data_IF_805833161304
#
_entry.id   IF_805833161304
#
_cell.length_a   1.000
_cell.length_b   1.000
_cell.length_c   1.000
_cell.angle_alpha   90.00
_cell.angle_beta   90.00
_cell.angle_gamma   90.00
#
_symmetry.space_group_name_H-M   'P 1'
#
loop_
_entity.id
_entity.type
_entity.pdbx_description
1 polymer ?
#
# COMPACT_ATOMS: atom_id res chain seq x y z
N UNK A 1 -7.29 14.31 4.45
CA UNK A 1 -9.35 15.01 4.29
C UNK A 1 -9.77 13.89 4.76
N UNK A 2 -10.47 14.44 5.71
CA UNK A 2 -11.90 13.20 6.30
C UNK A 2 -12.85 13.69 5.65
N UNK A 3 -13.79 13.48 4.82
CA UNK A 3 -14.70 13.41 4.06
C UNK A 3 -16.15 12.52 5.26
N UNK A 4 -16.42 13.85 5.77
CA UNK A 4 -17.94 13.35 6.31
C UNK A 4 -19.14 13.14 5.32
N UNK A 5 -19.99 12.38 5.47
CA UNK A 5 -21.28 12.01 4.79
C UNK A 5 -22.17 12.38 5.91
N UNK A 6 -22.88 13.34 5.65
CA UNK A 6 -23.58 14.26 6.43
C UNK A 6 -25.36 13.29 6.40
N UNK A 7 -25.35 12.70 5.78
CA UNK A 7 -26.85 12.09 5.53
C UNK A 7 -27.31 11.16 6.53
N UNK A 8 -26.19 10.13 6.91
CA UNK A 8 -26.24 8.89 7.72
C UNK A 8 -25.72 9.31 8.99
N UNK A 9 -25.96 9.74 10.49
CA UNK A 9 -25.58 9.75 11.30
C UNK A 9 -24.75 8.00 11.97
N UNK A 10 -24.18 7.68 11.03
CA UNK A 10 -23.92 6.64 11.46
C UNK A 10 -21.89 6.70 11.24
N UNK A 11 -20.97 6.69 12.36
CA UNK A 11 -19.59 6.25 12.16
C UNK A 11 -19.20 5.71 11.07
N UNK A 12 -18.32 6.69 10.44
CA UNK A 12 -17.24 6.35 9.55
C UNK A 12 -16.56 5.68 9.93
N UNK A 13 -16.55 3.93 9.46
CA UNK A 13 -15.35 3.07 9.40
C UNK A 13 -13.77 3.12 8.96
N UNK A 14 -12.78 3.75 9.50
CA UNK A 14 -11.66 4.15 8.99
C UNK A 14 -10.75 3.26 9.78
N UNK A 15 -9.91 3.08 8.59
CA UNK A 15 -8.33 2.90 8.98
C UNK A 15 -7.03 3.18 8.42
N UNK A 16 -6.73 3.71 9.45
CA UNK A 16 -5.21 4.89 8.89
C UNK A 16 -3.78 4.18 8.69
N UNK A 17 -3.27 3.94 8.64
CA UNK A 17 -2.06 3.37 8.24
C UNK A 17 -0.84 4.11 7.55
N UNK A 18 -1.12 5.70 8.03
CA UNK A 18 -0.24 6.38 7.61
C UNK A 18 0.75 6.63 8.70
N UNK A 19 0.86 5.79 9.70
CA UNK A 19 1.73 5.74 10.78
C UNK A 19 2.42 4.57 11.27
N UNK A 20 2.00 3.58 10.27
CA UNK A 20 2.30 2.64 10.53
C UNK A 20 2.82 1.41 9.02
N UNK A 21 3.54 2.56 8.16
CA UNK A 21 3.89 1.72 6.81
C UNK A 21 5.17 1.02 7.14
N UNK A 22 5.87 1.76 8.16
CA UNK A 22 7.36 0.73 8.32
C UNK A 22 7.00 -0.29 9.79
N UNK A 23 6.06 -0.64 10.38
CA UNK A 23 6.02 -1.78 11.37
C UNK A 23 6.09 -2.90 10.34
N UNK A 24 7.42 -3.27 10.89
CA UNK A 24 7.52 -4.88 10.67
C UNK A 24 7.12 -6.12 11.55
N UNK A 25 5.92 -5.59 12.06
CA UNK A 25 5.28 -6.66 13.37
C UNK A 25 4.09 -6.80 12.66
N UNK A 26 3.72 -8.05 12.24
CA UNK A 26 2.61 -8.79 11.89
C UNK A 26 1.17 -8.44 13.11
N UNK A 27 0.29 -7.76 12.56
CA UNK A 27 -0.79 -7.00 13.68
C UNK A 27 -2.01 -7.98 13.35
N UNK A 28 -1.90 -9.20 13.80
CA UNK A 28 -3.17 -10.30 13.56
C UNK A 28 -3.47 -10.84 14.87
N UNK A 29 -4.55 -10.96 15.13
CA UNK A 29 -5.47 -11.50 16.29
C UNK A 29 -5.63 -12.68 16.34
N UNK A 30 -5.97 -13.24 14.99
CA UNK A 30 -6.69 -14.10 14.29
C UNK A 30 -5.99 -15.26 13.39
N UNK A 31 -6.37 -16.43 13.16
CA UNK A 31 -5.60 -17.03 12.06
C UNK A 31 -5.41 -16.06 10.83
N UNK A 32 -4.65 -16.48 10.74
CA UNK A 32 -4.04 -16.01 8.94
C UNK A 32 -4.82 -16.72 7.45
N UNK A 33 -5.77 -16.06 6.58
CA UNK A 33 -5.98 -17.07 5.68
C UNK A 33 -5.11 -17.34 5.45
N UNK A 34 -5.23 -19.21 4.50
CA UNK A 34 -4.31 -19.74 4.04
C UNK A 34 -3.88 -19.41 2.66
N UNK A 35 -4.64 -18.86 1.90
CA UNK A 35 -5.09 -18.01 0.99
C UNK A 35 -4.08 -17.32 0.45
N UNK A 36 -4.07 -16.26 1.63
CA UNK A 36 -3.27 -14.64 1.61
C UNK A 36 -1.77 -15.23 1.63
N UNK A 37 -1.08 -15.45 2.87
CA UNK A 37 -0.37 -16.44 3.02
C UNK A 37 0.39 -16.72 1.69
N UNK A 38 0.05 -18.02 0.84
CA UNK A 38 0.41 -18.31 -0.11
C UNK A 38 -0.32 -17.69 -1.44
N UNK A 39 -0.79 -16.88 -1.04
CA UNK A 39 -0.31 -15.40 -2.16
C UNK A 39 0.82 -14.50 -1.69
N UNK A 40 1.38 -14.24 -0.63
CA UNK A 40 2.60 -13.67 -0.78
C UNK A 40 3.88 -14.65 -0.54
N UNK A 41 3.47 -15.73 -0.18
CA UNK A 41 4.99 -16.84 0.32
C UNK A 41 4.19 -17.96 0.09
N UNK A 42 4.54 -18.62 -1.70
CA UNK A 42 3.93 -20.21 -1.39
C UNK A 42 4.43 -20.88 -0.72
N UNK A 43 5.76 -21.06 -0.13
CA UNK A 43 6.43 -21.80 0.51
C UNK A 43 5.61 -22.63 1.79
N UNK A 44 4.71 -21.53 2.61
CA UNK A 44 4.58 -21.98 3.91
C UNK A 44 2.81 -21.98 3.59
N UNK A 45 2.73 -23.33 4.66
CA UNK A 45 2.13 -23.97 4.64
C UNK A 45 0.98 -23.44 5.38
N UNK A 46 0.77 -23.12 6.32
CA UNK A 46 0.17 -22.60 7.31
C UNK A 46 0.96 -20.94 8.28
N UNK A 47 0.10 -20.29 8.52
CA UNK A 47 0.39 -19.40 10.21
C UNK A 47 -0.79 -19.00 11.06
N UNK A 48 -1.07 -20.14 12.01
CA UNK A 48 -1.74 -19.94 12.86
C UNK A 48 -1.58 -19.18 14.61
N UNK A 49 -2.34 -18.30 14.91
CA UNK A 49 -2.19 -17.74 16.52
C UNK A 49 -3.19 -18.84 17.66
N UNK A 50 -2.27 -19.47 18.26
CA UNK A 50 -2.85 -19.92 19.67
C UNK A 50 -3.27 -18.82 20.65
N UNK A 51 -4.05 -18.47 21.17
CA UNK A 51 -4.42 -18.00 22.17
C UNK A 51 -4.40 -18.94 23.42
N UNK A 52 -3.72 -18.78 24.51
CA UNK A 52 -3.61 -19.45 25.77
C UNK A 52 -3.95 -18.52 26.78
N UNK A 53 -4.67 -18.53 27.98
CA UNK A 53 -4.99 -17.66 28.86
C UNK A 53 -4.44 -16.49 29.46
N UNK A 54 -2.66 -16.50 29.06
CA UNK A 54 -1.57 -15.50 29.13
C UNK A 54 -0.56 -15.48 27.98
N UNK A 55 -0.83 -16.32 27.33
CA UNK A 55 0.43 -16.40 26.33
C UNK A 55 -0.21 -16.35 24.58
N UNK A 56 0.09 -16.21 23.44
CA UNK A 56 -0.44 -16.15 22.02
C UNK A 56 1.40 -17.04 21.76
N UNK A 57 0.93 -18.02 21.34
CA UNK A 57 2.17 -18.55 20.61
C UNK A 57 1.99 -18.89 19.13
N UNK A 58 2.66 -18.87 18.01
CA UNK A 58 2.37 -18.57 16.57
C UNK A 58 2.59 -19.74 16.17
N UNK A 59 2.25 -20.62 15.34
CA UNK A 59 2.48 -21.71 14.60
C UNK A 59 2.70 -21.57 13.17
N UNK A 60 4.08 -21.55 12.75
CA UNK A 60 5.14 -21.55 11.90
C UNK A 60 4.66 -22.76 10.62
N UNK A 61 4.35 -22.78 9.70
CA UNK A 61 4.42 -23.88 8.63
C UNK A 61 5.19 -23.76 7.49
N UNK A 62 6.11 -24.17 7.14
CA UNK A 62 6.63 -24.61 5.67
C UNK A 62 6.44 -25.57 5.22
N UNK A 63 6.01 -25.94 3.80
CA UNK A 63 5.40 -26.86 2.85
C UNK A 63 6.45 -27.99 3.36
N UNK A 64 8.33 -27.82 3.47
CA UNK A 64 9.09 -28.63 3.79
C UNK A 64 10.07 -28.98 4.77
N UNK A 65 9.33 -28.36 6.03
CA UNK A 65 9.93 -28.32 7.03
C UNK A 65 9.31 -28.70 8.37
N UNK A 66 9.65 -28.89 9.53
CA UNK A 66 8.65 -29.13 10.78
C UNK A 66 8.28 -27.73 10.99
N UNK A 67 6.72 -27.91 12.08
CA UNK A 67 6.31 -27.02 12.39
C UNK A 67 7.26 -26.26 13.33
N UNK A 68 6.87 -24.76 13.14
CA UNK A 68 7.56 -24.31 14.34
C UNK A 68 6.97 -23.42 15.22
N UNK A 69 6.78 -22.97 16.46
CA UNK A 69 6.27 -22.41 17.38
C UNK A 69 7.22 -21.08 18.17
N UNK A 70 6.69 -20.31 17.63
CA UNK A 70 6.97 -19.05 18.10
C UNK A 70 6.41 -18.64 19.12
N UNK A 71 7.19 -17.57 20.35
CA UNK A 71 6.87 -16.49 21.65
C UNK A 71 5.98 -15.29 21.21
N UNK A 72 6.84 -15.15 20.01
CA UNK A 72 6.25 -13.45 19.91
C UNK A 72 6.50 -13.08 17.96
N UNK A 73 5.61 -12.21 18.07
CA UNK A 73 5.36 -11.72 16.41
C UNK A 73 6.67 -11.48 16.29
N UNK A 74 7.49 -10.51 17.04
CA UNK A 74 8.96 -9.75 16.21
C UNK A 74 10.01 -11.20 16.00
N UNK A 75 9.90 -12.60 15.91
CA UNK A 75 10.80 -13.20 15.83
C UNK A 75 10.08 -14.28 14.49
N UNK A 76 8.87 -13.63 14.12
CA UNK A 76 8.54 -13.94 12.73
C UNK A 76 9.28 -13.33 11.37
N UNK A 77 10.12 -11.96 11.81
CA UNK A 77 11.13 -11.11 10.99
C UNK A 77 12.50 -12.05 10.62
N UNK A 78 12.59 -13.39 11.24
CA UNK A 78 13.69 -14.15 10.87
C UNK A 78 13.41 -14.83 9.86
N UNK A 79 12.11 -15.09 9.79
CA UNK A 79 11.61 -16.10 8.85
C UNK A 79 11.22 -15.39 7.52
N UNK A 80 10.17 -14.61 7.77
CA UNK A 80 9.41 -13.63 6.72
C UNK A 80 10.20 -12.75 6.45
N UNK A 81 9.61 -12.04 4.95
CA UNK A 81 10.20 -10.72 4.33
C UNK A 81 9.51 -9.77 5.18
N UNK A 82 10.09 -8.94 4.90
CA UNK A 82 9.48 -7.22 5.54
C UNK A 82 8.45 -7.25 4.44
N UNK A 83 8.36 -7.37 2.97
CA UNK A 83 7.07 -7.52 2.12
C UNK A 83 6.23 -7.98 2.65
N UNK A 84 6.22 -9.69 3.06
CA UNK A 84 5.72 -10.71 3.39
C UNK A 84 4.56 -10.21 4.59
N UNK A 85 5.41 -9.62 5.26
CA UNK A 85 4.43 -9.13 6.79
C UNK A 85 3.42 -8.01 6.79
N UNK A 86 4.54 -6.80 5.71
CA UNK A 86 3.79 -5.62 5.52
C UNK A 86 2.00 -6.22 4.65
N UNK A 87 2.67 -6.76 3.57
CA UNK A 87 1.37 -7.56 3.11
C UNK A 87 0.41 -8.09 3.63
N UNK A 88 0.40 -9.15 4.35
CA UNK A 88 -0.57 -9.65 5.25
C UNK A 88 -0.88 -8.95 6.17
N UNK A 89 -0.67 -7.43 6.48
CA UNK A 89 -0.99 -6.54 7.36
C UNK A 89 -2.16 -5.89 6.51
N UNK A 90 -1.85 -5.46 5.52
CA UNK A 90 -2.41 -4.25 4.55
C UNK A 90 -3.59 -5.21 4.24
N UNK A 91 -3.38 -6.09 3.47
CA UNK A 91 -4.56 -7.49 3.09
C UNK A 91 -5.23 -7.29 4.08
N UNK A 92 -5.25 -7.86 5.27
CA UNK A 92 -6.36 -8.13 6.33
C UNK A 92 -7.00 -6.98 6.60
N UNK A 93 -6.38 -5.70 6.33
CA UNK A 93 -7.43 -4.65 6.90
C UNK A 93 -7.98 -4.50 5.22
N UNK A 94 -7.58 -4.62 4.43
CA UNK A 94 -8.09 -4.45 3.36
C UNK A 94 -9.74 -5.15 3.53
N UNK A 95 -9.80 -6.36 3.57
CA UNK A 95 -10.69 -8.03 4.23
C UNK A 95 -11.32 -7.01 5.22
N UNK A 96 -11.02 -6.34 6.57
CA UNK A 96 -12.19 -5.68 7.39
C UNK A 96 -12.69 -4.94 6.48
N UNK A 97 -12.26 -3.97 6.01
CA UNK A 97 -13.04 -2.88 5.28
C UNK A 97 -13.82 -3.16 4.40
N UNK A 98 -13.62 -3.90 2.95
CA UNK A 98 -14.17 -4.63 2.32
C UNK A 98 -15.61 -5.06 3.41
N UNK A 99 -15.62 -6.03 4.21
CA UNK A 99 -16.49 -6.66 5.16
C UNK A 99 -17.65 -6.03 5.79
N UNK A 100 -16.76 -4.42 6.42
CA UNK A 100 -17.71 -3.26 7.19
C UNK A 100 -17.92 -1.95 5.93
N UNK A 101 -17.55 -2.00 5.24
CA UNK A 101 -17.60 -0.75 3.88
C UNK A 101 -16.14 0.46 5.04
N UNK A 102 -16.15 1.11 4.26
CA UNK A 102 -15.28 2.67 4.66
C UNK A 102 -14.31 2.72 3.76
N UNK A 103 -13.11 3.35 5.14
CA UNK A 103 -12.32 3.93 4.10
C UNK A 103 -10.67 3.26 4.17
N UNK A 104 -9.57 2.74 3.59
CA UNK A 104 -8.45 2.29 4.20
C UNK A 104 -7.62 3.70 3.44
N UNK A 105 -6.49 3.89 4.28
CA UNK A 105 -5.50 4.82 4.04
C UNK A 105 -4.46 4.40 4.08
N UNK A 106 -3.62 4.69 3.11
CA UNK A 106 -2.02 4.01 3.05
C UNK A 106 -1.15 5.34 2.31
N UNK A 107 -0.41 5.75 3.24
CA UNK A 107 0.77 6.16 2.34
C UNK A 107 1.90 5.75 1.67
N UNK A 108 2.59 5.67 0.55
CA UNK A 108 3.53 4.51 0.10
C UNK A 108 3.00 3.47 -0.59
N UNK A 109 1.68 2.99 -0.98
CA UNK A 109 1.48 1.73 -1.12
C UNK A 109 2.43 0.82 -1.62
N UNK A 110 3.17 0.86 -2.53
CA UNK A 110 4.12 0.60 -3.13
C UNK A 110 5.40 0.17 -2.37
N UNK A 111 5.38 0.55 -1.01
CA UNK A 111 6.37 0.43 0.12
C UNK A 111 6.59 -1.08 0.62
N UNK A 112 7.91 -1.86 0.35
CA UNK A 112 8.04 -3.29 -0.01
C UNK A 112 7.19 -3.85 -0.86
N UNK A 113 6.65 -3.45 -1.45
CA UNK A 113 5.66 -4.50 -2.91
C UNK A 113 6.41 -4.10 -3.68
N UNK A 114 5.93 -5.32 -4.52
CA UNK A 114 6.46 -5.40 -5.93
C UNK A 114 4.74 -4.66 -6.92
N UNK A 115 4.92 -4.25 -7.99
CA UNK A 115 4.01 -3.73 -8.56
C UNK A 115 2.69 -4.69 -8.74
N UNK A 116 2.69 -5.83 -8.89
CA UNK A 116 1.87 -6.73 -9.27
C UNK A 116 0.97 -6.89 -7.62
N UNK A 117 1.77 -7.02 -6.65
CA UNK A 117 0.96 -6.91 -5.47
C UNK A 117 -0.46 -5.61 -5.09
N UNK A 118 0.80 -4.71 -5.37
CA UNK A 118 -0.14 -3.54 -5.71
C UNK A 118 -1.57 -3.39 -6.73
N UNK A 119 -1.01 -4.05 -7.54
CA UNK A 119 -2.28 -3.93 -8.66
C UNK A 119 -3.46 -4.60 -8.16
N UNK A 120 -3.10 -5.86 -7.82
CA UNK A 120 -3.97 -7.04 -7.30
C UNK A 120 -4.60 -6.02 -6.45
N UNK A 121 -4.39 -5.57 -5.21
CA UNK A 121 -5.18 -4.59 -4.31
C UNK A 121 -5.92 -3.86 -5.00
N UNK A 122 -5.15 -2.87 -5.44
CA UNK A 122 -6.16 -1.96 -6.72
C UNK A 122 -7.54 -2.94 -7.25
N UNK A 123 -7.12 -3.87 -7.71
CA UNK A 123 -8.10 -3.94 -8.81
C UNK A 123 -9.34 -5.40 -7.39
N UNK A 124 -8.58 -5.40 -6.50
CA UNK A 124 -10.11 -6.32 -5.44
C UNK A 124 -10.93 -4.59 -4.89
N UNK A 125 -10.56 -3.38 -4.87
CA UNK A 125 -11.17 -2.47 -4.30
C UNK A 125 -12.44 -2.36 -6.18
N UNK A 126 -11.55 -2.17 -6.91
CA UNK A 126 -12.26 -2.11 -8.17
C UNK A 126 -13.77 -3.14 -8.46
N UNK A 127 -13.36 -4.29 -8.31
CA UNK A 127 -14.13 -5.55 -8.03
C UNK A 127 -15.57 -5.35 -7.35
N UNK A 128 -16.65 -5.55 -7.82
CA UNK A 128 -18.00 -5.13 -7.23
C UNK A 128 -18.40 -6.85 -6.65
N UNK A 129 -17.36 -7.61 -7.20
CA UNK A 129 -17.89 -8.77 -6.49
C UNK A 129 -16.92 -9.13 -5.21
N UNK A 130 -15.80 -8.64 -5.44
CA UNK A 130 -14.80 -8.05 -3.69
C UNK A 130 -15.80 -7.12 -2.56
N UNK A 131 -14.96 -6.20 -3.32
CA UNK A 131 -16.00 -4.91 -2.46
C UNK A 131 -17.73 -4.76 -2.84
N UNK A 132 -18.41 -5.59 -1.99
CA UNK A 132 -19.33 -5.41 -1.82
C UNK A 132 -20.13 -4.05 -1.28
N UNK A 133 -19.91 -3.50 0.13
CA UNK A 133 -19.76 -2.30 0.79
C UNK A 133 -19.69 -1.23 0.02
N UNK A 134 -18.74 -1.33 -0.82
CA UNK A 134 -18.67 -0.06 -1.45
C UNK A 134 -16.92 0.48 -0.35
N UNK A 135 -16.10 -0.21 0.14
CA UNK A 135 -15.17 0.29 0.23
C UNK A 135 -14.48 1.15 -0.18
N UNK A 136 -13.27 2.22 -0.17
CA UNK A 136 -12.72 2.93 -0.66
C UNK A 136 -11.39 3.21 -0.53
N UNK A 137 -10.49 3.16 -1.18
CA UNK A 137 -8.91 2.92 -0.50
C UNK A 137 -8.63 4.66 -0.94
N UNK A 138 -7.47 5.34 -0.28
CA UNK A 138 -7.15 6.45 -0.38
C UNK A 138 -5.25 6.15 -0.02
N UNK A 139 -4.67 6.26 -0.99
CA UNK A 139 -3.34 5.98 -1.13
C UNK A 139 -2.18 7.35 -1.84
N UNK A 140 -1.39 7.45 -1.23
CA UNK A 140 -0.12 8.04 -2.40
C UNK A 140 0.76 6.38 -2.99
N UNK A 141 1.33 7.21 -4.11
CA UNK A 141 2.49 6.45 -4.53
C UNK A 141 3.33 7.13 -5.25
N UNK A 142 4.91 6.38 -6.14
CA UNK A 142 5.78 6.72 -6.73
C UNK A 142 5.95 5.73 -7.47
N UNK A 143 5.19 4.78 -7.98
CA UNK A 143 4.91 4.03 -9.03
C UNK A 143 3.52 4.66 -10.05
N UNK A 144 4.64 5.29 -11.03
CA UNK A 144 3.77 6.06 -12.27
C UNK A 144 2.26 5.11 -13.01
N UNK A 145 3.16 3.81 -13.06
CA UNK A 145 2.60 3.05 -13.66
C UNK A 145 1.44 2.47 -13.46
N UNK A 146 1.07 2.56 -11.82
CA UNK A 146 -0.43 2.45 -11.35
C UNK A 146 -1.16 3.34 -12.07
N UNK A 147 -1.02 4.38 -12.49
CA UNK A 147 -1.81 5.15 -12.81
C UNK A 147 -2.70 5.31 -13.80
N UNK A 148 -1.91 4.35 -14.71
CA UNK A 148 -2.61 3.23 -15.95
C UNK A 148 -3.49 2.19 -15.60
N UNK A 149 -3.81 2.10 -14.27
CA UNK A 149 -5.07 1.17 -13.52
C UNK A 149 -6.18 1.74 -13.40
N UNK A 150 -6.50 3.10 -13.58
CA UNK A 150 -7.39 3.96 -13.43
C UNK A 150 -7.78 4.64 -14.89
N UNK A 151 -9.13 3.92 -14.58
CA UNK A 151 -10.00 4.46 -16.23
C UNK A 151 -10.12 6.23 -16.36
N UNK A 152 -9.94 6.51 -15.43
CA UNK A 152 -10.58 8.04 -14.54
C UNK A 152 -9.53 8.95 -14.30
N UNK A 153 -9.54 10.37 -14.80
CA UNK A 153 -8.29 11.05 -14.57
C UNK A 153 -9.01 11.81 -12.89
N UNK A 154 -10.26 11.59 -12.83
CA UNK A 154 -11.02 12.63 -11.70
C UNK A 154 -10.31 11.80 -10.44
N UNK A 155 -10.33 10.71 -10.15
CA UNK A 155 -9.60 9.95 -9.48
C UNK A 155 -8.46 10.13 -8.97
N UNK A 156 -7.18 11.18 -9.61
CA UNK A 156 -6.00 10.93 -9.49
C UNK A 156 -5.49 12.24 -8.80
N UNK A 157 -4.78 12.32 -8.08
CA UNK A 157 -4.28 13.90 -7.77
C UNK A 157 -2.98 13.86 -7.73
N UNK A 158 -2.01 15.31 -8.33
CA UNK A 158 -0.90 15.23 -8.90
C UNK A 158 -0.22 16.15 -7.77
N UNK A 159 0.53 15.55 -6.52
CA UNK A 159 1.56 16.57 -5.49
C UNK A 159 2.78 17.13 -6.01
N UNK A 160 2.51 18.21 -5.94
CA UNK A 160 3.73 18.46 -5.79
C UNK A 160 4.72 19.80 -5.19
N UNK A 161 6.03 19.55 -4.58
CA UNK A 161 6.38 20.03 -3.76
C UNK A 161 7.45 20.88 -4.61
N UNK A 162 7.33 22.66 -4.73
CA UNK A 162 8.61 22.94 -5.37
C UNK A 162 8.94 24.28 -4.20
N UNK A 163 7.97 25.60 -4.70
CA UNK A 163 8.24 26.87 -3.16
C UNK A 163 7.21 26.40 -2.32
N UNK A 164 6.42 25.66 -2.67
CA UNK A 164 5.28 25.35 -1.45
C UNK A 164 4.51 24.01 -2.36
N UNK A 165 3.63 23.08 -1.51
CA UNK A 165 2.77 22.28 -1.55
C UNK A 165 1.76 22.63 -2.59
N UNK A 166 1.45 21.87 -3.69
CA UNK A 166 0.03 22.03 -4.45
C UNK A 166 -0.36 20.58 -5.01
N UNK A 167 -1.83 20.54 -4.88
CA UNK A 167 -2.45 19.52 -4.81
C UNK A 167 -3.16 19.69 -6.50
N UNK A 168 -2.98 19.19 -7.66
CA UNK A 168 -4.07 19.25 -8.65
C UNK A 168 -4.66 18.04 -9.02
N UNK A 169 -5.72 17.88 -9.76
CA UNK A 169 -6.45 16.81 -10.39
C UNK A 169 -6.58 16.60 -11.19
N UNK A 170 -5.75 15.47 -11.64
CA UNK A 170 -5.48 15.08 -12.70
C UNK A 170 -6.27 15.01 -14.20
N UNK A 171 -7.68 15.47 -13.66
CA UNK A 171 -8.93 15.75 -15.25
C UNK A 171 -8.82 17.07 -15.43
N UNK A 172 -7.40 18.06 -14.48
CA UNK A 172 -7.75 19.26 -15.11
C UNK A 172 -6.26 19.44 -15.68
N UNK A 173 -5.40 18.90 -15.31
CA UNK A 173 -4.18 18.80 -15.88
C UNK A 173 -3.96 18.11 -17.59
N UNK A 174 -4.32 16.85 -17.47
CA UNK A 174 -5.24 16.18 -18.50
C UNK A 174 -6.09 16.26 -19.40
N UNK A 175 -6.59 16.28 -20.39
CA UNK A 175 -7.67 16.75 -20.96
C UNK A 175 -8.10 15.18 -21.56
N UNK A 176 -6.75 15.25 -22.60
CA UNK A 176 -6.69 13.91 -23.35
C UNK A 176 -6.78 12.68 -22.58
N UNK A 177 -7.56 11.60 -23.30
CA UNK A 177 -7.70 9.97 -22.98
C UNK A 177 -6.57 9.50 -23.43
N UNK A 178 -6.25 9.78 -24.32
CA UNK A 178 -5.13 8.83 -26.16
C UNK A 178 -3.45 8.82 -25.09
N UNK A 179 -3.31 9.95 -24.26
CA UNK A 179 -1.79 9.64 -23.85
C UNK A 179 -1.78 9.31 -22.58
N UNK A 180 -1.38 7.75 -22.36
CA UNK A 180 -0.86 7.07 -21.25
C UNK A 180 -0.40 7.71 -19.89
N UNK A 181 -0.89 8.07 -19.29
CA UNK A 181 -0.86 8.68 -17.59
C UNK A 181 0.67 8.28 -17.03
N UNK A 182 1.01 7.19 -17.25
CA UNK A 182 2.67 6.90 -16.64
C UNK A 182 3.66 7.71 -17.77
N UNK A 183 3.20 7.39 -19.09
CA UNK A 183 4.02 8.34 -20.24
C UNK A 183 4.49 9.92 -19.53
N UNK A 184 2.69 10.76 -19.40
CA UNK A 184 2.60 11.72 -19.24
C UNK A 184 3.64 12.35 -17.41
N UNK A 185 3.58 11.20 -16.74
CA UNK A 185 4.12 11.78 -15.54
C UNK A 185 5.73 11.57 -16.01
N UNK A 186 6.09 10.30 -16.07
CA UNK A 186 7.67 10.20 -16.71
C UNK A 186 8.06 11.18 -17.40
N UNK A 187 7.67 11.45 -18.54
CA UNK A 187 7.91 12.56 -19.70
C UNK A 187 7.91 14.03 -18.69
N UNK A 188 7.85 14.31 -17.43
CA UNK A 188 7.43 15.91 -16.89
C UNK A 188 6.04 16.71 -17.32
N UNK A 189 6.06 15.97 -18.27
CA UNK A 189 4.14 16.61 -18.66
C UNK A 189 3.09 17.35 -17.41
N UNK A 190 3.44 16.65 -16.49
CA UNK A 190 2.70 16.59 -15.40
C UNK A 190 3.12 18.09 -14.40
N UNK A 191 4.41 18.49 -14.80
CA UNK A 191 5.31 19.20 -14.09
C UNK A 191 5.92 18.87 -12.87
N UNK A 192 7.31 19.32 -12.32
CA UNK A 192 7.39 18.65 -11.45
C UNK A 192 7.67 17.16 -10.51
N UNK A 193 7.81 16.24 -11.20
CA UNK A 193 7.72 15.11 -11.31
C UNK A 193 8.87 14.35 -11.56
N UNK A 194 9.54 15.44 -11.75
CA UNK A 194 11.21 15.02 -11.92
C UNK A 194 12.77 15.88 -10.93
N UNK A 195 13.41 15.51 -10.97
CA UNK A 195 14.55 16.31 -10.33
C UNK A 195 14.87 16.83 -11.40
N UNK A 196 15.10 18.38 -11.06
CA UNK A 196 15.57 19.71 -11.98
C UNK A 196 16.69 19.46 -12.58
N UNK A 197 17.31 19.18 -13.75
CA UNK A 197 18.69 18.79 -14.19
C UNK A 197 19.35 19.77 -13.77
N UNK A 198 19.22 20.94 -13.39
CA UNK A 198 20.51 21.71 -12.38
C UNK A 198 20.69 21.14 -11.28
N UNK A 199 19.79 20.78 -10.55
CA UNK A 199 19.54 19.98 -9.12
C UNK A 199 20.78 18.78 -9.07
N UNK A 200 20.31 18.05 -10.35
CA UNK A 200 21.26 17.18 -10.42
C UNK A 200 22.47 17.21 -10.99
N UNK A 201 22.89 18.22 -11.57
CA UNK A 201 24.49 18.82 -12.27
C UNK A 201 24.91 19.09 -11.16
N UNK A 202 24.40 20.15 -10.04
CA UNK A 202 24.92 20.48 -8.65
C UNK A 202 25.47 19.80 -8.35
N UNK A 203 24.60 18.25 -7.49
CA UNK A 203 24.75 17.45 -6.75
C UNK A 203 26.28 16.34 -7.46
N UNK A 204 26.22 16.30 -8.70
CA UNK A 204 27.33 15.68 -9.57
C UNK A 204 28.46 16.34 -9.25
N UNK A 205 28.68 17.65 -9.55
CA UNK A 205 29.98 18.57 -9.29
C UNK A 205 30.48 18.72 -8.08
N UNK A 206 29.72 18.55 -6.87
CA UNK A 206 29.72 18.84 -5.84
C UNK A 206 30.37 17.26 -5.17
N UNK A 207 29.90 15.94 -6.15
CA UNK A 207 31.03 15.33 -5.47
C UNK A 207 32.17 14.89 -6.48
N UNK A 208 31.89 15.55 -7.59
CA UNK A 208 33.38 15.40 -8.18
C UNK A 208 34.30 16.50 -7.42
N UNK A 209 34.14 17.02 -6.60
CA UNK A 209 35.33 18.11 -6.10
C UNK A 209 35.31 17.64 -5.09
N UNK A 210 35.09 16.96 -4.37
CA UNK A 210 35.04 16.24 -2.84
C UNK A 210 34.23 17.41 -1.60
N UNK A 211 33.08 18.16 -2.43
CA UNK A 211 32.74 19.13 -1.22
C UNK A 211 31.85 18.70 -0.62
N UNK A 212 31.35 17.31 -0.15
CA UNK A 212 30.68 16.66 0.88
C UNK A 212 31.08 16.31 1.76
#
# INVERSE_FOLDING_TARGET
MVAFNKRNKESINYTDMLRYTNINELDISEDCPVELISFFDPSIEYLKINKEKNKSNIHLKFKSKNEMILNQFSELNRYLSSGTIKGINTFLYAIRIFNNGGYLIIDELENHFNREIVSTLIRFYMDKKVNKKGATLIFSTHYSELLDEFERNDNIYIVRNRQEITIENLSKILKRNDIKKSEAYQSGLLGGTLPMYDAYMDLKNAIISDSI
#
